data_IF_741605035191
#
_entry.id   IF_741605035191
#
_cell.length_a   1.000
_cell.length_b   1.000
_cell.length_c   1.000
_cell.angle_alpha   90.00
_cell.angle_beta   90.00
_cell.angle_gamma   90.00
#
_symmetry.space_group_name_H-M   'P 1'
#
loop_
_entity.id
_entity.type
_entity.pdbx_description
1 polymer ?
#
# COMPACT_ATOMS: atom_id res chain seq x y z
N UNK A 1 14.44 -23.54 -12.49
CA UNK A 1 13.38 -22.78 -11.82
C UNK A 1 14.65 -21.78 -11.45
N UNK A 2 14.69 -20.49 -11.69
CA UNK A 2 15.51 -19.85 -11.30
C UNK A 2 14.44 -18.86 -10.12
N UNK A 3 15.54 -19.12 -9.47
CA UNK A 3 14.99 -18.64 -8.21
C UNK A 3 15.04 -17.08 -8.12
N UNK A 4 14.55 -16.46 -8.71
CA UNK A 4 14.14 -15.09 -8.68
C UNK A 4 13.21 -14.27 -7.68
N UNK A 5 13.21 -13.32 -7.00
CA UNK A 5 12.53 -12.36 -5.74
C UNK A 5 11.14 -12.43 -6.57
N UNK A 6 10.13 -12.35 -5.61
CA UNK A 6 8.53 -12.24 -6.33
C UNK A 6 8.52 -11.00 -6.76
N UNK A 7 8.50 -11.03 -8.00
CA UNK A 7 8.38 -10.03 -8.73
C UNK A 7 6.60 -9.03 -8.69
N UNK A 8 6.20 -9.42 -7.90
CA UNK A 8 4.70 -8.47 -7.90
C UNK A 8 4.79 -7.68 -6.54
N UNK A 9 5.67 -8.16 -5.72
CA UNK A 9 5.62 -6.93 -4.66
C UNK A 9 6.61 -6.29 -4.44
N UNK A 10 7.64 -6.43 -5.13
CA UNK A 10 9.07 -5.50 -4.71
C UNK A 10 10.36 -5.61 -5.17
N UNK A 11 9.25 -5.58 -6.67
CA UNK A 11 10.73 -6.01 -7.87
C UNK A 11 11.33 -7.50 -7.63
N UNK A 12 12.02 -7.33 -9.09
CA UNK A 12 12.91 -8.79 -8.77
C UNK A 12 14.86 -8.58 -8.89
N UNK A 13 15.18 -9.23 -8.14
CA UNK A 13 17.05 -9.60 -7.95
C UNK A 13 17.45 -10.96 -8.09
N UNK A 14 18.84 -10.56 -8.58
CA UNK A 14 19.42 -11.46 -9.09
C UNK A 14 20.71 -11.43 -8.50
N UNK A 15 20.73 -12.43 -7.56
CA UNK A 15 22.03 -12.30 -6.05
C UNK A 15 22.35 -14.04 -6.60
N UNK A 16 23.77 -14.08 -7.06
CA UNK A 16 24.59 -14.83 -7.18
C UNK A 16 25.97 -15.27 -5.65
N UNK A 17 25.50 -16.45 -5.16
CA UNK A 17 26.60 -16.50 -4.40
C UNK A 17 27.76 -17.93 -4.99
N UNK A 18 28.92 -18.21 -4.33
CA UNK A 18 29.95 -18.85 -4.50
C UNK A 18 30.12 -19.94 -3.46
N UNK A 19 30.27 -20.83 -2.99
CA UNK A 19 30.63 -22.05 -1.82
C UNK A 19 31.74 -22.76 -2.34
N UNK A 20 32.98 -22.93 -1.96
CA UNK A 20 33.69 -24.30 -2.16
C UNK A 20 34.35 -25.24 -0.59
N UNK A 21 34.05 -25.91 -0.59
CA UNK A 21 33.59 -27.25 -1.50
C UNK A 21 32.25 -26.92 -1.79
N UNK A 22 31.77 -27.43 -2.98
CA UNK A 22 30.56 -27.44 -3.62
C UNK A 22 29.42 -28.63 -2.89
N UNK A 23 30.10 -29.43 -2.52
CA UNK A 23 28.91 -30.29 -1.28
C UNK A 23 28.42 -29.28 0.10
N UNK A 24 29.04 -28.06 0.03
CA UNK A 24 28.60 -26.93 1.43
C UNK A 24 27.87 -26.21 0.59
N UNK A 25 27.52 -26.01 -1.09
CA UNK A 25 26.54 -25.41 -1.49
C UNK A 25 25.58 -26.07 -1.53
N UNK A 26 25.64 -27.72 -2.26
CA UNK A 26 24.45 -28.11 -2.32
C UNK A 26 23.65 -28.07 -0.69
N UNK A 27 24.51 -28.73 0.47
CA UNK A 27 23.31 -28.67 1.82
C UNK A 27 23.31 -27.41 2.22
N UNK A 28 23.66 -26.27 2.11
CA UNK A 28 23.30 -24.43 2.27
C UNK A 28 22.10 -24.44 1.08
N UNK A 29 21.79 -24.67 0.36
CA UNK A 29 20.93 -24.74 -0.79
C UNK A 29 19.44 -25.09 -0.56
N UNK A 30 19.83 -26.76 0.24
CA UNK A 30 18.59 -27.80 0.81
C UNK A 30 18.27 -26.75 2.20
N UNK A 31 18.93 -26.53 3.01
CA UNK A 31 18.84 -25.96 4.00
C UNK A 31 17.83 -24.45 3.92
N UNK A 32 18.63 -23.34 3.11
CA UNK A 32 17.85 -22.37 2.58
C UNK A 32 16.26 -23.05 2.20
N UNK A 33 16.14 -23.73 1.14
CA UNK A 33 15.05 -24.50 0.64
C UNK A 33 14.02 -25.36 1.75
N UNK A 34 14.80 -25.81 2.65
CA UNK A 34 13.79 -26.07 4.14
C UNK A 34 13.28 -24.88 4.85
N UNK A 35 13.88 -23.92 5.41
CA UNK A 35 13.88 -23.04 6.23
C UNK A 35 12.71 -21.85 5.41
N UNK A 36 12.60 -21.89 4.19
CA UNK A 36 11.69 -20.83 3.31
C UNK A 36 10.54 -21.73 3.35
N UNK A 37 10.19 -23.47 3.37
CA UNK A 37 8.92 -24.06 3.00
C UNK A 37 8.38 -23.51 4.56
N UNK A 38 9.06 -23.80 5.46
CA UNK A 38 8.82 -24.00 6.95
C UNK A 38 8.18 -22.21 7.28
N UNK A 39 8.95 -20.90 6.59
CA UNK A 39 8.32 -19.76 6.72
C UNK A 39 7.26 -19.42 6.30
N UNK A 40 7.16 -20.13 4.84
CA UNK A 40 5.97 -19.89 4.23
C UNK A 40 4.79 -20.52 4.18
N UNK A 41 4.57 -21.99 5.51
CA UNK A 41 3.40 -22.24 6.08
C UNK A 41 2.89 -21.34 7.23
N UNK A 42 4.28 -20.46 8.10
CA UNK A 42 3.90 -19.66 9.14
C UNK A 42 5.11 -19.17 9.36
N UNK A 43 4.54 -17.41 8.23
CA UNK A 43 5.37 -16.37 8.29
C UNK A 43 5.35 -15.61 9.81
N UNK A 44 7.02 -15.42 10.37
CA UNK A 44 7.02 -14.23 11.43
C UNK A 44 7.50 -13.12 11.27
N UNK A 45 6.64 -12.15 11.10
CA UNK A 45 6.42 -11.05 10.50
C UNK A 45 7.53 -10.41 11.38
N UNK A 46 7.87 -10.42 12.53
CA UNK A 46 8.63 -9.78 13.73
C UNK A 46 7.84 -8.71 14.31
N UNK A 47 6.86 -8.29 14.09
CA UNK A 47 5.79 -7.40 15.20
C UNK A 47 5.81 -8.00 16.77
N UNK A 48 6.44 -7.29 17.68
CA UNK A 48 6.29 -7.46 18.59
C UNK A 48 4.91 -6.66 19.53
N UNK A 49 4.58 -7.19 20.09
CA UNK A 49 3.66 -6.78 20.66
C UNK A 49 4.02 -6.38 21.96
N UNK A 50 4.25 -5.55 22.72
CA UNK A 50 4.09 -5.36 23.94
C UNK A 50 3.06 -4.50 24.41
N UNK A 51 2.41 -5.76 24.94
CA UNK A 51 1.21 -5.15 25.51
C UNK A 51 1.39 -4.19 26.85
N UNK A 52 1.04 -2.95 27.01
CA UNK A 52 0.83 -1.92 27.53
C UNK A 52 -0.52 -2.97 28.37
N UNK A 53 -0.71 -2.89 29.22
CA UNK A 53 -1.79 -3.38 29.82
C UNK A 53 -3.12 -2.49 29.64
N UNK A 54 -3.32 -2.32 28.64
CA UNK A 54 -4.48 -1.87 28.26
C UNK A 54 -6.00 -2.87 28.08
N UNK A 55 -6.81 -2.65 29.04
CA UNK A 55 -7.74 -3.65 29.12
C UNK A 55 -8.68 -3.61 27.86
N UNK A 56 -8.69 -5.02 27.78
CA UNK A 56 -9.78 -5.49 26.59
C UNK A 56 -10.71 -4.86 27.06
N UNK A 57 -11.72 -4.02 26.54
CA UNK A 57 -13.18 -4.04 26.23
C UNK A 57 -13.40 -5.07 25.61
N UNK A 58 -14.15 -5.90 25.62
CA UNK A 58 -14.57 -6.66 24.94
C UNK A 58 -15.96 -6.16 23.74
N UNK A 59 -15.35 -5.41 23.04
CA UNK A 59 -16.41 -4.99 22.10
C UNK A 59 -16.85 -6.53 21.36
N UNK A 60 -18.15 -6.36 21.79
CA UNK A 60 -18.85 -7.46 21.07
C UNK A 60 -19.61 -6.62 20.20
N UNK A 61 -18.82 -6.54 19.10
CA UNK A 61 -19.65 -5.88 17.93
C UNK A 61 -20.06 -7.23 17.51
N UNK A 62 -21.71 -7.09 17.11
CA UNK A 62 -22.80 -8.16 16.90
C UNK A 62 -21.88 -8.13 15.30
N UNK A 63 -21.35 -8.76 14.98
CA UNK A 63 -20.93 -9.10 13.18
C UNK A 63 -22.36 -9.40 12.75
N UNK A 64 -23.72 -8.46 12.27
CA UNK A 64 -24.44 -9.08 11.52
C UNK A 64 -24.07 -9.29 9.90
N UNK A 65 -24.24 -10.54 10.13
CA UNK A 65 -23.83 -11.79 9.35
C UNK A 65 -24.69 -11.00 7.73
N UNK A 66 -24.32 -10.04 7.55
CA UNK A 66 -24.72 -9.59 6.07
C UNK A 66 -24.68 -10.37 4.76
N UNK A 67 -25.00 -11.45 4.78
CA UNK A 67 -25.48 -12.40 3.58
C UNK A 67 -24.73 -11.66 1.87
N UNK A 68 -23.43 -12.15 1.27
CA UNK A 68 -23.83 -11.94 0.04
C UNK A 68 -24.17 -10.48 -0.42
N UNK A 69 -23.10 -9.91 -0.38
CA UNK A 69 -22.83 -9.29 -1.58
C UNK A 69 -21.23 -9.38 -2.67
N UNK A 70 -22.02 -8.83 -3.77
CA UNK A 70 -20.94 -9.50 -4.35
C UNK A 70 -19.70 -8.57 -4.75
N UNK A 71 -18.43 -8.96 -5.73
CA UNK A 71 -17.59 -7.29 -5.52
C UNK A 71 -17.68 -6.45 -6.36
N UNK A 72 -18.94 -6.21 -7.01
CA UNK A 72 -19.32 -5.10 -7.58
C UNK A 72 -19.82 -4.19 -6.30
N UNK A 73 -20.47 -4.85 -5.07
CA UNK A 73 -20.51 -3.60 -4.19
C UNK A 73 -19.75 -3.15 -3.41
N UNK A 74 -18.37 -3.97 -3.17
CA UNK A 74 -17.48 -2.88 -2.36
C UNK A 74 -16.60 -1.72 -3.37
N UNK A 75 -16.77 -1.34 -4.20
CA UNK A 75 -16.36 0.00 -5.17
C UNK A 75 -16.79 1.13 -4.59
N UNK A 76 -18.22 0.82 -3.64
CA UNK A 76 -18.61 2.26 -2.78
C UNK A 76 -18.53 2.03 -1.56
N UNK A 77 -18.20 1.07 -0.85
CA UNK A 77 -17.72 0.92 0.59
C UNK A 77 -16.66 1.38 0.74
N UNK A 78 -15.36 1.04 -0.05
CA UNK A 78 -14.29 1.65 -0.44
C UNK A 78 -14.16 3.47 -0.74
N UNK A 79 -14.76 3.91 -1.05
CA UNK A 79 -15.12 5.08 -1.93
C UNK A 79 -16.06 5.68 -0.27
N UNK A 80 -16.51 5.60 0.78
CA UNK A 80 -16.38 6.21 2.07
C UNK A 80 -15.40 6.86 2.54
N UNK A 81 -14.48 5.48 2.67
CA UNK A 81 -13.24 5.48 3.33
C UNK A 81 -11.98 6.39 2.79
N UNK A 82 -12.46 6.67 1.60
CA UNK A 82 -11.20 7.62 0.91
C UNK A 82 -11.35 8.50 1.67
N UNK A 83 -10.09 9.06 1.97
CA UNK A 83 -9.20 9.99 2.69
C UNK A 83 -9.47 11.75 2.11
N UNK A 84 -9.03 11.49 0.52
CA UNK A 84 -9.61 12.18 -0.79
C UNK A 84 -10.90 12.41 -1.30
N UNK A 85 -11.83 12.05 -0.53
CA UNK A 85 -13.04 12.10 -1.43
C UNK A 85 -12.94 11.01 -2.66
N UNK A 86 -13.82 11.01 -3.97
CA UNK A 86 -13.62 10.56 -5.16
C UNK A 86 -12.31 11.07 -5.49
N UNK A 87 -11.07 11.25 -5.54
CA UNK A 87 -10.46 11.41 -5.72
C UNK A 87 -9.53 9.84 -6.13
N UNK A 88 -9.83 9.32 -7.24
CA UNK A 88 -8.95 7.64 -7.52
C UNK A 88 -7.76 7.41 -7.95
N UNK A 89 -7.22 9.01 -8.52
CA UNK A 89 -6.19 8.58 -8.90
C UNK A 89 -5.32 10.20 -9.35
N UNK A 90 -4.20 10.34 -8.72
CA UNK A 90 -3.09 11.86 -9.06
C UNK A 90 -2.78 11.41 -10.13
N UNK A 91 -2.98 13.15 -10.97
CA UNK A 91 -2.09 13.35 -12.07
C UNK A 91 -0.71 13.41 -11.68
N UNK A 92 -0.07 13.26 -12.95
CA UNK A 92 1.14 13.17 -13.13
C UNK A 92 2.14 14.87 -12.70
N UNK A 93 3.13 14.25 -11.89
CA UNK A 93 3.69 15.56 -11.27
C UNK A 93 3.83 16.78 -12.41
N UNK A 94 4.18 17.67 -11.98
CA UNK A 94 4.78 19.21 -13.10
C UNK A 94 5.71 20.14 -12.11
N UNK A 95 6.67 20.57 -12.69
CA UNK A 95 6.95 21.43 -12.41
C UNK A 95 6.55 22.85 -12.93
N UNK A 96 6.26 23.54 -11.66
CA UNK A 96 5.48 25.03 -11.79
C UNK A 96 6.38 26.12 -11.50
N UNK A 97 7.02 27.00 -12.53
CA UNK A 97 7.71 28.24 -12.08
C UNK A 97 7.30 29.41 -11.39
N UNK A 98 5.81 29.45 -11.31
CA UNK A 98 5.75 30.69 -10.43
C UNK A 98 5.35 30.13 -8.93
N UNK A 99 5.39 28.98 -8.65
CA UNK A 99 5.65 28.87 -7.15
C UNK A 99 7.32 27.46 -6.70
N UNK A 100 8.16 27.40 -7.82
CA UNK A 100 9.44 26.96 -7.74
C UNK A 100 9.51 25.64 -7.04
N UNK A 101 8.06 24.85 -7.37
CA UNK A 101 7.86 23.66 -6.80
C UNK A 101 7.34 22.73 -8.01
N UNK A 102 7.28 21.01 -7.62
CA UNK A 102 6.69 20.52 -8.41
C UNK A 102 5.12 19.81 -7.95
N UNK A 103 4.30 20.48 -8.27
CA UNK A 103 2.65 20.43 -8.40
C UNK A 103 2.29 19.54 -9.00
N UNK A 104 1.13 18.34 -8.41
CA UNK A 104 0.04 18.33 -9.28
C UNK A 104 -0.81 18.69 -10.44
N UNK A 105 -0.66 18.02 -11.87
CA UNK A 105 -1.25 18.63 -12.86
C UNK A 105 -2.58 19.56 -12.84
N UNK A 106 -2.69 20.44 -13.02
CA UNK A 106 -4.11 21.49 -13.20
C UNK A 106 -4.91 21.29 -14.26
N UNK A 107 -6.08 21.20 -14.31
CA UNK A 107 -7.01 20.50 -14.77
C UNK A 107 -7.24 21.99 -16.19
N UNK A 108 -7.65 21.46 -17.70
CA UNK A 108 -7.11 22.37 -18.22
C UNK A 108 -7.62 23.99 -18.33
N UNK A 109 -9.19 23.90 -17.52
CA UNK A 109 -9.94 25.06 -17.30
C UNK A 109 -9.17 25.59 -16.24
N UNK A 110 -8.19 25.33 -15.37
CA UNK A 110 -8.01 26.12 -14.19
C UNK A 110 -6.57 27.03 -13.88
N UNK A 111 -6.56 28.03 -13.50
CA UNK A 111 -5.56 28.08 -13.21
C UNK A 111 -4.82 28.29 -11.73
N UNK A 112 -3.53 28.40 -11.48
CA UNK A 112 -3.11 28.57 -9.90
C UNK A 112 -3.90 29.43 -8.93
N UNK A 113 -3.48 30.82 -9.95
CA UNK A 113 -4.86 31.61 -9.21
C UNK A 113 -6.09 31.99 -8.88
N UNK A 114 -6.58 30.86 -9.73
CA UNK A 114 -8.07 30.65 -9.81
C UNK A 114 -8.31 29.64 -8.35
N UNK A 115 -7.38 29.22 -8.01
CA UNK A 115 -7.98 27.83 -6.69
C UNK A 115 -7.41 28.68 -5.80
N UNK A 116 -6.36 29.82 -5.56
CA UNK A 116 -5.92 30.36 -4.40
C UNK A 116 -7.15 31.87 -4.21
N UNK A 117 -7.61 31.96 -5.36
CA UNK A 117 -8.74 33.40 -5.15
C UNK A 117 -9.82 33.02 -4.40
N UNK A 118 -10.36 33.38 -3.86
CA UNK A 118 -11.52 33.09 -2.66
C UNK A 118 -12.43 34.45 -3.43
N UNK A 119 -13.40 33.97 -3.83
CA UNK A 119 -14.44 34.63 -4.09
C UNK A 119 -15.63 34.80 -3.24
N UNK A 120 -15.91 35.59 -2.73
CA UNK A 120 -16.65 36.39 -1.86
C UNK A 120 -18.44 35.95 -2.55
N UNK A 121 -19.11 34.94 -1.51
CA UNK A 121 -20.52 34.80 -2.42
C UNK A 121 -20.92 35.83 -2.23
N UNK A 122 -21.77 36.84 -3.46
CA UNK A 122 -22.71 38.04 -3.76
C UNK A 122 -23.68 37.53 -2.82
N UNK A 123 -24.18 38.22 -1.58
CA UNK A 123 -25.18 38.65 -0.91
C UNK A 123 -26.06 39.08 -1.97
N UNK A 124 -27.00 38.20 -2.36
CA UNK A 124 -28.26 38.97 -3.41
C UNK A 124 -29.47 39.49 -2.56
N UNK A 125 -29.19 40.85 -2.51
CA UNK A 125 -30.46 41.90 -2.24
C UNK A 125 -31.74 42.11 -2.69
#
# INVERSE_FOLDING_TARGET
>A
MSKETMEKKAGSYLLGFRIDPPERLHNTVKQLGSLHNIYMKSPNFGIAISRAKDEVKNMNEDIDDYKGRTTRDHSDILSAYLADGTKQTDREPVYNEDLGLAIERLPEKYTISDLWKVIPRKKIQ
#
